data_IF_791030530847
#
_entry.id   IF_791030530847
#
_cell.length_a   1.000
_cell.length_b   1.000
_cell.length_c   1.000
_cell.angle_alpha   90.00
_cell.angle_beta   90.00
_cell.angle_gamma   90.00
#
_symmetry.space_group_name_H-M   'P 1'
#
loop_
_entity.id
_entity.type
_entity.pdbx_description
1 polymer ?
#
# COMPACT_ATOMS: atom_id res chain seq x y z
N UNK A 1 -14.34 -33.83 -22.22
CA UNK A 1 -13.90 -32.85 -21.15
C UNK A 1 -12.58 -33.98 -20.42
N UNK A 2 -13.03 -34.74 -19.86
CA UNK A 2 -11.98 -34.90 -18.53
C UNK A 2 -10.45 -35.49 -19.30
N UNK A 3 -10.49 -36.02 -20.52
CA UNK A 3 -9.48 -36.60 -21.42
C UNK A 3 -8.69 -35.08 -21.90
N UNK A 4 -9.36 -34.06 -22.12
CA UNK A 4 -8.37 -32.86 -22.78
C UNK A 4 -7.81 -32.51 -21.52
N UNK A 5 -8.34 -32.19 -20.07
CA UNK A 5 -8.45 -31.87 -18.66
C UNK A 5 -6.89 -32.93 -18.08
N UNK A 6 -7.20 -33.90 -18.24
CA UNK A 6 -6.12 -35.07 -18.11
C UNK A 6 -4.77 -34.67 -19.08
N UNK A 7 -4.94 -34.25 -19.87
CA UNK A 7 -3.75 -33.96 -20.84
C UNK A 7 -3.12 -32.41 -20.70
N UNK A 8 -3.38 -32.03 -20.08
CA UNK A 8 -2.35 -30.48 -19.56
C UNK A 8 -1.73 -31.19 -18.45
N UNK A 9 -0.16 -30.39 -18.80
CA UNK A 9 1.09 -30.67 -18.01
C UNK A 9 0.65 -30.30 -16.32
N UNK A 10 0.82 -30.88 -15.23
CA UNK A 10 0.31 -30.61 -14.23
C UNK A 10 -0.72 -31.65 -13.49
N UNK A 11 -1.35 -31.94 -14.42
CA UNK A 11 -2.40 -32.82 -13.57
C UNK A 11 -1.96 -34.24 -13.01
N UNK A 12 -3.03 -34.55 -12.05
CA UNK A 12 -2.62 -35.84 -11.32
C UNK A 12 -3.69 -36.89 -10.76
N UNK A 13 -3.45 -38.06 -11.65
CA UNK A 13 -4.60 -39.20 -11.40
C UNK A 13 -5.95 -38.99 -11.71
N UNK A 14 -6.64 -39.98 -11.62
CA UNK A 14 -7.73 -39.96 -12.23
C UNK A 14 -8.86 -39.18 -11.73
N UNK A 15 -9.98 -38.53 -12.65
CA UNK A 15 -10.86 -37.63 -11.69
C UNK A 15 -11.86 -38.16 -11.25
N UNK A 16 -12.09 -37.88 -9.41
CA UNK A 16 -13.62 -38.26 -8.68
C UNK A 16 -14.95 -37.41 -9.24
N UNK A 17 -15.63 -38.24 -9.07
CA UNK A 17 -16.80 -37.70 -9.97
C UNK A 17 -18.00 -38.14 -8.53
N UNK A 18 -18.75 -37.08 -7.79
CA UNK A 18 -19.52 -36.99 -7.43
C UNK A 18 -20.65 -35.86 -7.95
N UNK A 19 -22.41 -36.94 -7.75
CA UNK A 19 -23.15 -36.80 -7.87
C UNK A 19 -23.85 -35.81 -6.87
N UNK A 20 -24.99 -34.91 -6.94
CA UNK A 20 -25.80 -34.63 -5.68
C UNK A 20 -26.64 -35.65 -5.53
N UNK A 21 -27.85 -35.54 -4.54
CA UNK A 21 -28.58 -36.42 -3.73
C UNK A 21 -29.76 -36.18 -4.87
N UNK A 22 -30.46 -35.16 -5.38
CA UNK A 22 -31.44 -35.07 -6.54
C UNK A 22 -31.19 -35.39 -8.03
N UNK A 23 -29.39 -35.84 -8.10
CA UNK A 23 -29.00 -36.17 -9.86
C UNK A 23 -29.14 -35.09 -10.36
N UNK A 24 -29.16 -33.74 -10.19
CA UNK A 24 -28.95 -32.77 -10.97
C UNK A 24 -27.75 -31.82 -11.75
N UNK A 25 -27.01 -32.38 -10.20
CA UNK A 25 -25.18 -31.96 -9.96
C UNK A 25 -24.46 -32.76 -10.63
N UNK A 26 -23.25 -32.70 -10.88
CA UNK A 26 -22.20 -33.07 -10.68
C UNK A 26 -20.54 -32.60 -10.45
N UNK A 27 -20.46 -33.14 -9.69
CA UNK A 27 -19.21 -32.41 -9.05
C UNK A 27 -17.80 -33.31 -9.74
N UNK A 28 -16.67 -32.86 -10.62
CA UNK A 28 -15.55 -33.48 -11.45
C UNK A 28 -14.49 -32.52 -10.46
N UNK A 29 -13.98 -33.50 -9.88
CA UNK A 29 -12.78 -33.22 -9.19
C UNK A 29 -11.50 -33.72 -9.49
N UNK A 30 -10.65 -32.64 -9.99
CA UNK A 30 -9.18 -32.98 -10.72
C UNK A 30 -7.96 -32.90 -9.45
N UNK A 31 -6.62 -33.55 -9.25
CA UNK A 31 -5.79 -33.28 -8.31
C UNK A 31 -4.69 -32.62 -9.33
N UNK A 32 -4.10 -31.25 -8.92
CA UNK A 32 -3.37 -31.32 -9.60
C UNK A 32 -1.83 -31.24 -9.01
N UNK A 33 -0.75 -31.20 -9.48
CA UNK A 33 0.64 -31.48 -8.67
C UNK A 33 1.08 -30.20 -8.58
N UNK A 34 1.99 -29.76 -7.57
CA UNK A 34 2.27 -28.44 -6.74
C UNK A 34 1.60 -27.72 -5.89
N UNK A 35 1.98 -26.41 -4.93
CA UNK A 35 1.12 -26.22 -4.18
C UNK A 35 0.01 -24.99 -4.78
N UNK A 36 -0.64 -24.87 -3.75
CA UNK A 36 -1.72 -23.68 -3.91
C UNK A 36 -1.54 -22.70 -4.53
N UNK A 37 -0.30 -22.32 -4.38
CA UNK A 37 0.23 -20.66 -5.13
C UNK A 37 0.55 -20.97 -6.63
N UNK A 38 0.80 -22.29 -7.14
CA UNK A 38 1.92 -22.40 -8.14
C UNK A 38 1.07 -21.41 -9.18
N UNK A 39 1.99 -21.48 -10.45
CA UNK A 39 1.64 -19.95 -11.22
C UNK A 39 0.96 -21.30 -12.48
N UNK A 40 1.28 -22.17 -12.46
CA UNK A 40 0.88 -23.44 -13.02
C UNK A 40 -0.57 -24.02 -13.11
N UNK A 41 -1.00 -23.46 -11.73
CA UNK A 41 -1.99 -24.38 -11.42
C UNK A 41 -3.10 -23.41 -11.81
N UNK A 42 -2.90 -21.98 -11.72
CA UNK A 42 -3.83 -20.69 -12.49
C UNK A 42 -3.95 -20.59 -13.61
N UNK A 43 -2.59 -21.11 -14.84
CA UNK A 43 -3.05 -21.03 -15.91
C UNK A 43 -3.36 -22.33 -16.50
N UNK A 44 -3.47 -23.66 -15.67
CA UNK A 44 -4.46 -24.90 -16.22
C UNK A 44 -6.09 -24.16 -15.93
N UNK A 45 -6.33 -23.49 -14.59
CA UNK A 45 -7.59 -22.92 -14.37
C UNK A 45 -8.32 -22.15 -15.60
N UNK A 46 -7.08 -21.43 -16.26
CA UNK A 46 -7.33 -20.40 -17.10
C UNK A 46 -7.77 -20.91 -18.43
N UNK A 47 -7.06 -21.82 -19.13
CA UNK A 47 -7.35 -22.47 -19.55
C UNK A 47 -8.27 -23.50 -20.09
N UNK A 48 -8.86 -24.36 -18.76
CA UNK A 48 -9.66 -24.86 -18.62
C UNK A 48 -11.23 -24.00 -18.81
N UNK A 49 -11.44 -22.89 -18.02
CA UNK A 49 -12.31 -21.82 -18.29
C UNK A 49 -12.72 -20.94 -19.84
N UNK A 50 -11.73 -20.91 -20.18
CA UNK A 50 -11.34 -19.85 -21.84
C UNK A 50 -11.81 -21.09 -22.66
N UNK A 51 -10.73 -22.17 -23.02
CA UNK A 51 -11.07 -23.13 -23.52
C UNK A 51 -11.75 -24.09 -23.69
N UNK A 52 -11.73 -24.85 -22.66
CA UNK A 52 -11.97 -26.28 -22.46
C UNK A 52 -13.49 -26.40 -22.17
N UNK A 53 -13.93 -25.86 -20.99
CA UNK A 53 -15.54 -25.69 -20.81
C UNK A 53 -16.25 -25.43 -22.20
N UNK A 54 -16.09 -23.67 -22.58
CA UNK A 54 -17.17 -23.58 -23.63
C UNK A 54 -17.01 -24.75 -24.81
N UNK A 55 -15.75 -25.53 -25.45
CA UNK A 55 -15.68 -26.09 -26.13
C UNK A 55 -16.65 -27.23 -25.55
N UNK A 56 -16.85 -27.79 -24.03
CA UNK A 56 -17.57 -29.14 -24.25
C UNK A 56 -19.18 -28.76 -23.99
N UNK A 57 -19.30 -27.60 -23.29
CA UNK A 57 -20.48 -27.48 -22.66
C UNK A 57 -21.32 -26.17 -23.23
N UNK A 58 -20.69 -25.27 -24.07
CA UNK A 58 -21.26 -24.42 -24.63
C UNK A 58 -22.43 -23.87 -25.55
N UNK A 59 -22.34 -25.23 -25.98
CA UNK A 59 -23.26 -25.98 -27.06
C UNK A 59 -24.31 -26.99 -26.43
N UNK A 60 -24.65 -26.72 -25.26
CA UNK A 60 -26.15 -27.25 -24.48
C UNK A 60 -26.10 -26.63 -23.43
N UNK A 61 -27.64 -26.13 -24.27
CA UNK A 61 -28.87 -24.95 -23.36
C UNK A 61 -28.61 -24.83 -22.07
N UNK A 62 -28.87 -26.54 -21.10
CA UNK A 62 -29.59 -26.84 -20.37
C UNK A 62 -28.02 -27.05 -19.09
N UNK A 63 -26.85 -26.67 -19.64
CA UNK A 63 -26.15 -27.60 -18.51
C UNK A 63 -25.50 -26.02 -18.30
N UNK A 64 -25.12 -25.75 -17.12
CA UNK A 64 -24.11 -25.01 -16.57
C UNK A 64 -22.97 -25.56 -16.11
N UNK A 65 -21.79 -24.82 -16.27
CA UNK A 65 -20.47 -25.61 -15.98
C UNK A 65 -19.66 -24.29 -15.05
N UNK A 66 -19.51 -24.62 -14.17
CA UNK A 66 -18.48 -23.78 -13.49
C UNK A 66 -16.97 -24.02 -13.02
N UNK A 67 -16.26 -23.63 -12.91
CA UNK A 67 -15.12 -24.23 -12.35
C UNK A 67 -14.76 -23.45 -11.00
N UNK A 68 -14.78 -24.38 -9.89
CA UNK A 68 -14.13 -24.12 -8.47
C UNK A 68 -13.10 -24.55 -8.18
N UNK A 69 -12.57 -24.36 -6.83
CA UNK A 69 -11.69 -25.03 -5.84
C UNK A 69 -10.46 -24.35 -5.67
N UNK A 70 -9.58 -24.69 -4.78
CA UNK A 70 -8.55 -23.45 -4.32
C UNK A 70 -7.57 -23.08 -5.32
N UNK A 71 -7.17 -23.74 -6.54
CA UNK A 71 -6.66 -23.03 -7.37
C UNK A 71 -7.63 -22.05 -8.08
N UNK A 72 -8.73 -22.07 -8.53
CA UNK A 72 -9.39 -21.70 -9.16
C UNK A 72 -10.07 -20.32 -8.22
N UNK A 73 -10.08 -20.25 -6.98
CA UNK A 73 -10.59 -19.45 -6.12
C UNK A 73 -9.00 -18.60 -5.79
N UNK A 74 -7.73 -19.07 -5.81
CA UNK A 74 -6.57 -18.12 -5.89
C UNK A 74 -5.98 -17.40 -6.88
N UNK A 75 -6.88 -18.14 -8.33
CA UNK A 75 -6.83 -16.84 -9.65
C UNK A 75 -8.09 -15.97 -9.59
N UNK A 76 -9.08 -15.87 -9.19
CA UNK A 76 -10.04 -15.08 -8.79
C UNK A 76 -9.71 -14.24 -7.92
N UNK A 77 -8.90 -14.61 -6.85
CA UNK A 77 -8.62 -13.30 -5.54
C UNK A 77 -7.43 -12.60 -6.41
N UNK A 78 -6.46 -13.72 -7.06
CA UNK A 78 -5.26 -12.55 -7.54
C UNK A 78 -5.65 -11.57 -8.91
N UNK A 79 -6.65 -12.07 -9.92
CA UNK A 79 -7.36 -11.45 -10.44
C UNK A 79 -8.64 -9.81 -9.92
N UNK A 80 -8.60 -10.09 -9.01
CA UNK A 80 -9.52 -8.94 -8.25
C UNK A 80 -8.67 -8.21 -7.64
N UNK A 81 -7.43 -8.39 -6.96
CA UNK A 81 -6.68 -7.31 -7.11
C UNK A 81 -6.06 -6.64 -7.90
N UNK A 82 -5.43 -7.50 -8.65
CA UNK A 82 -4.90 -6.99 -9.99
C UNK A 82 -5.93 -5.81 -10.71
N UNK A 83 -7.38 -5.99 -11.30
CA UNK A 83 -8.03 -5.39 -11.47
C UNK A 83 -8.21 -4.09 -10.61
N UNK A 84 -8.31 -4.50 -9.08
CA UNK A 84 -8.45 -3.56 -8.03
C UNK A 84 -7.90 -1.67 -7.70
N UNK A 85 -6.31 -2.86 -8.02
CA UNK A 85 -5.40 -2.02 -7.57
C UNK A 85 -4.93 -0.67 -7.85
N UNK A 86 -5.49 -0.64 -9.42
CA UNK A 86 -5.18 0.84 -10.03
C UNK A 86 -6.08 1.63 -9.70
N UNK A 87 -7.02 1.18 -9.17
CA UNK A 87 -8.62 2.35 -9.20
C UNK A 87 -8.42 2.76 -7.28
N UNK A 88 -7.57 1.29 -6.52
CA UNK A 88 -7.62 2.05 -5.12
C UNK A 88 -5.99 3.46 -5.26
N UNK A 89 -4.76 2.86 -5.85
CA UNK A 89 -4.07 3.70 -6.43
C UNK A 89 -4.49 4.93 -6.65
N UNK A 90 -5.48 4.99 -7.63
CA UNK A 90 -5.53 6.38 -8.71
C UNK A 90 -6.62 7.01 -7.16
N UNK A 91 -7.71 6.63 -6.34
CA UNK A 91 -7.83 7.22 -5.68
C UNK A 91 -7.65 7.64 -4.38
N UNK A 92 -6.72 6.87 -4.02
CA UNK A 92 -5.76 7.28 -2.87
C UNK A 92 -4.90 8.11 -3.20
N UNK A 93 -4.07 7.97 -4.28
CA UNK A 93 -3.09 9.25 -4.69
C UNK A 93 -4.07 10.69 -5.06
N UNK A 94 -5.42 10.53 -5.62
CA UNK A 94 -5.91 11.38 -6.44
C UNK A 94 -6.46 12.44 -4.99
N UNK A 95 -7.16 12.28 -3.99
CA UNK A 95 -7.76 12.35 -2.67
C UNK A 95 -6.04 12.89 -2.30
N UNK A 96 -5.06 12.41 -1.73
CA UNK A 96 -3.80 12.87 -1.27
C UNK A 96 -3.71 14.26 -2.40
N UNK A 97 -3.39 14.25 -3.00
CA UNK A 97 -2.59 15.03 -4.35
C UNK A 97 -4.01 16.22 -3.99
N UNK A 98 -5.12 15.77 -3.77
CA UNK A 98 -6.36 16.97 -3.74
C UNK A 98 -6.39 17.90 -2.35
N UNK A 99 -6.01 16.55 -1.28
CA UNK A 99 -5.99 17.44 0.02
C UNK A 99 -4.90 18.23 0.40
N UNK A 100 -3.53 18.39 -0.05
CA UNK A 100 -2.70 18.97 -0.10
C UNK A 100 -2.47 20.13 -0.92
N UNK A 101 -3.45 20.01 -1.93
CA UNK A 101 -3.19 20.81 -3.02
C UNK A 101 -4.32 21.87 -2.29
N UNK A 102 -5.43 21.49 -1.95
CA UNK A 102 -6.15 22.88 -1.02
C UNK A 102 -5.29 23.60 0.73
N UNK A 103 -4.54 22.22 1.03
CA UNK A 103 -4.12 22.74 2.64
C UNK A 103 -3.05 23.72 2.39
N UNK A 104 -2.01 23.36 1.13
CA UNK A 104 -0.87 23.98 0.55
C UNK A 104 -0.73 24.90 -0.09
N UNK A 105 -2.06 24.85 -0.68
CA UNK A 105 -1.87 26.19 -1.88
C UNK A 105 -1.41 25.95 -2.93
N UNK A 106 -0.95 24.38 -3.34
CA UNK A 106 0.61 24.43 -4.49
C UNK A 106 0.56 23.23 -4.84
N UNK A 107 1.15 23.11 -6.05
CA UNK A 107 0.87 21.43 -6.94
C UNK A 107 2.38 21.25 -6.56
N UNK A 108 3.25 21.60 -6.60
CA UNK A 108 4.86 21.22 -6.21
C UNK A 108 4.44 20.43 -5.14
N UNK A 109 4.02 20.85 -3.79
CA UNK A 109 3.93 20.08 -2.57
C UNK A 109 3.48 18.66 -2.87
N UNK A 110 1.97 18.49 -3.09
CA UNK A 110 1.77 16.97 -3.51
C UNK A 110 2.16 16.21 -4.16
N UNK A 111 2.73 17.06 -5.76
CA UNK A 111 3.59 16.01 -6.46
C UNK A 111 4.78 15.64 -5.61
N UNK A 112 5.53 16.48 -4.62
CA UNK A 112 6.59 15.74 -3.76
C UNK A 112 6.09 15.00 -3.17
N UNK A 113 5.34 14.89 -2.02
CA UNK A 113 5.14 14.12 -1.39
C UNK A 113 4.51 12.94 -1.56
N UNK A 114 3.94 12.96 -2.76
CA UNK A 114 3.88 11.62 -3.38
C UNK A 114 4.67 10.96 -3.97
N UNK A 115 5.82 11.31 -4.71
CA UNK A 115 6.69 10.84 -5.08
C UNK A 115 7.50 10.20 -4.23
N UNK A 116 7.66 10.86 -3.21
CA UNK A 116 8.62 10.62 -1.29
C UNK A 116 7.87 9.40 -1.07
N UNK A 117 6.49 8.79 -0.94
CA UNK A 117 5.71 7.92 -0.64
C UNK A 117 6.12 6.97 -1.09
N UNK A 118 5.74 7.21 -2.60
CA UNK A 118 5.79 6.40 -3.82
C UNK A 118 7.07 5.71 -3.23
N UNK A 119 8.40 6.23 -2.94
CA UNK A 119 9.49 5.63 -2.90
C UNK A 119 9.85 4.74 -1.97
N UNK A 120 9.32 5.49 -0.57
CA UNK A 120 9.12 4.85 0.44
C UNK A 120 8.58 3.62 0.57
N UNK A 121 6.95 2.82 -0.19
CA UNK A 121 6.53 1.64 -0.27
C UNK A 121 7.06 1.01 -1.09
N UNK A 122 7.94 1.61 -2.42
CA UNK A 122 8.76 0.78 -3.40
C UNK A 122 9.99 0.22 -2.70
N UNK A 123 10.14 0.57 -2.09
CA UNK A 123 11.38 0.58 -1.23
C UNK A 123 11.16 -0.71 -0.11
N UNK A 124 10.20 -0.79 0.49
CA UNK A 124 9.30 -1.58 1.62
C UNK A 124 8.70 -2.41 0.59
N UNK A 125 8.04 -2.74 -0.57
CA UNK A 125 7.89 -4.13 -0.96
C UNK A 125 8.91 -4.63 -1.85
N UNK A 126 10.00 -3.84 -2.00
CA UNK A 126 11.53 -4.52 -2.56
C UNK A 126 11.71 -5.64 -1.86
N UNK A 127 11.85 -4.89 -0.13
CA UNK A 127 12.23 -6.06 0.70
C UNK A 127 11.41 -6.39 1.14
N UNK A 128 10.27 -6.65 1.30
CA UNK A 128 9.19 -7.93 1.15
C UNK A 128 9.82 -8.74 0.18
N UNK A 129 9.54 -8.60 -1.32
CA UNK A 129 10.22 -9.58 -2.63
C UNK A 129 11.52 -10.29 -1.60
N UNK A 130 12.45 -9.22 -1.44
CA UNK A 130 13.83 -10.31 -0.67
C UNK A 130 13.63 -10.81 -0.02
N UNK A 131 12.71 -10.81 1.32
CA UNK A 131 12.31 -11.74 2.49
C UNK A 131 11.75 -12.89 2.87
N UNK A 132 9.97 -12.56 1.78
CA UNK A 132 9.46 -13.49 1.60
C UNK A 132 9.50 -14.41 0.76
N UNK A 133 9.76 -13.64 -0.25
CA UNK A 133 10.02 -14.32 -1.68
C UNK A 133 11.36 -14.91 -2.29
N UNK A 134 12.15 -14.50 -1.96
CA UNK A 134 13.56 -15.32 -2.22
C UNK A 134 14.13 -15.55 -0.68
N UNK A 135 13.53 -15.61 0.44
CA UNK A 135 13.57 -16.49 1.31
C UNK A 135 15.11 -15.76 2.33
N UNK A 136 15.73 -14.83 2.19
CA UNK A 136 16.93 -14.53 2.47
C UNK A 136 16.73 -14.52 4.32
N UNK A 137 15.73 -14.13 4.95
CA UNK A 137 15.76 -14.35 6.64
C UNK A 137 14.53 -15.58 6.93
N UNK A 138 14.37 -16.67 6.09
CA UNK A 138 13.16 -17.71 6.21
C UNK A 138 13.62 -18.50 7.20
N UNK A 139 14.89 -19.00 7.51
CA UNK A 139 15.92 -19.81 9.02
C UNK A 139 15.08 -18.85 10.09
N UNK A 140 15.40 -17.62 10.22
CA UNK A 140 15.85 -16.65 11.02
C UNK A 140 14.11 -16.30 11.62
N UNK A 141 13.26 -15.99 10.90
CA UNK A 141 11.92 -15.74 10.96
C UNK A 141 10.88 -16.71 11.21
N UNK A 142 11.53 -18.10 10.40
CA UNK A 142 10.80 -19.37 11.09
C UNK A 142 9.69 -19.80 9.64
N UNK A 143 9.90 -18.94 8.65
CA UNK A 143 8.96 -19.55 7.65
C UNK A 143 9.42 -19.91 6.38
N UNK A 144 8.43 -20.58 5.33
CA UNK A 144 8.87 -21.03 3.81
C UNK A 144 8.41 -19.97 3.25
N UNK A 145 9.72 -19.45 2.33
CA UNK A 145 9.60 -18.32 0.99
C UNK A 145 8.92 -19.69 0.49
N UNK A 146 7.91 -18.04 -0.27
CA UNK A 146 6.87 -18.40 -1.00
C UNK A 146 6.19 -16.83 -1.56
N UNK A 147 5.63 -17.07 -2.20
CA UNK A 147 4.86 -15.64 -2.86
C UNK A 147 4.19 -14.85 -2.49
N UNK A 148 4.13 -13.42 -1.94
CA UNK A 148 3.40 -12.72 -1.39
C UNK A 148 1.82 -12.69 -1.66
N UNK A 149 1.47 -12.39 -0.73
CA UNK A 149 -0.29 -12.63 -0.75
C UNK A 149 -0.53 -11.60 -1.39
N UNK A 150 -1.61 -11.85 -1.85
CA UNK A 150 -2.03 -10.76 -3.41
C UNK A 150 -2.75 -9.38 -2.83
N UNK A 151 -3.46 -9.33 -1.33
CA UNK A 151 -3.93 -8.11 -0.71
C UNK A 151 -2.69 -7.68 -0.08
N UNK A 152 -1.97 -8.25 0.04
CA UNK A 152 -0.73 -7.25 1.05
C UNK A 152 0.01 -6.18 0.67
N UNK A 153 -0.10 -5.89 -0.85
CA UNK A 153 0.63 -5.00 -1.59
C UNK A 153 -0.59 -3.55 -1.50
N UNK A 154 -1.90 -4.33 -1.53
CA UNK A 154 -2.89 -3.43 -1.67
C UNK A 154 -3.28 -2.70 0.25
N UNK A 155 -3.09 -3.53 0.94
CA UNK A 155 -3.59 -3.39 2.29
C UNK A 155 -1.94 -2.45 2.62
N UNK A 156 -0.82 -2.96 2.27
CA UNK A 156 0.49 -1.78 2.93
C UNK A 156 0.33 -0.67 1.88
N UNK A 157 0.09 -0.51 1.03
CA UNK A 157 -0.52 0.96 0.13
C UNK A 157 -0.75 1.68 0.37
N UNK A 158 -2.83 1.36 0.64
CA UNK A 158 -3.56 1.77 1.22
C UNK A 158 -3.14 2.23 2.86
N UNK A 159 -2.48 1.81 3.83
CA UNK A 159 -2.09 2.24 5.47
C UNK A 159 -1.19 2.50 5.94
N UNK A 160 -0.07 2.65 4.42
CA UNK A 160 1.42 3.57 4.28
C UNK A 160 0.78 4.88 4.22
N UNK A 161 0.23 4.85 2.77
CA UNK A 161 -0.24 6.33 2.20
C UNK A 161 -0.90 7.00 3.41
N UNK A 162 -2.52 6.94 3.94
CA UNK A 162 -2.85 7.15 5.16
C UNK A 162 -1.87 7.73 6.33
N UNK A 163 -1.04 6.88 6.95
CA UNK A 163 -0.04 7.10 7.88
C UNK A 163 1.02 8.07 7.81
N UNK A 164 2.03 7.87 6.70
CA UNK A 164 2.36 9.02 5.82
C UNK A 164 1.83 10.51 5.46
N UNK A 165 1.11 10.36 5.17
CA UNK A 165 0.08 12.13 5.13
C UNK A 165 -0.65 12.59 5.89
N UNK A 166 -0.31 12.09 6.62
CA UNK A 166 -0.71 12.65 8.09
C UNK A 166 0.36 13.58 8.87
N UNK A 167 1.55 13.10 8.75
CA UNK A 167 2.72 12.92 9.41
C UNK A 167 3.23 14.17 8.37
N UNK A 168 3.02 14.01 6.69
CA UNK A 168 3.16 15.27 5.80
C UNK A 168 2.72 16.52 6.00
N UNK A 169 1.59 16.19 6.67
CA UNK A 169 0.83 17.48 6.81
C UNK A 169 1.21 18.57 8.10
N UNK A 170 1.33 17.76 8.49
CA UNK A 170 1.99 17.87 10.34
C UNK A 170 3.13 19.05 10.06
N UNK A 171 4.19 18.44 9.48
CA UNK A 171 5.80 19.13 9.04
C UNK A 171 5.03 20.15 7.88
N UNK A 172 4.58 20.68 6.92
CA UNK A 172 4.45 20.95 6.26
C UNK A 172 3.57 22.10 6.55
N UNK A 173 2.90 22.28 7.52
CA UNK A 173 2.36 22.77 8.67
C UNK A 173 2.75 24.02 9.21
N UNK A 174 3.72 23.28 9.94
CA UNK A 174 5.26 24.08 10.74
C UNK A 174 5.97 25.00 9.66
N UNK A 175 6.20 24.16 8.77
CA UNK A 175 7.16 24.94 7.63
C UNK A 175 6.27 26.42 7.48
N UNK A 176 4.80 26.17 6.73
CA UNK A 176 4.04 27.30 6.24
C UNK A 176 4.17 27.81 7.05
N UNK A 177 3.83 27.86 8.66
CA UNK A 177 3.73 28.58 9.75
C UNK A 177 4.56 29.92 9.70
N UNK A 178 6.11 28.70 10.05
CA UNK A 178 7.24 29.68 10.04
C UNK A 178 7.39 30.26 8.36
N UNK A 179 7.34 30.23 7.38
CA UNK A 179 7.30 31.06 6.10
C UNK A 179 6.16 31.95 6.77
N UNK A 180 5.48 31.65 6.80
CA UNK A 180 4.19 33.05 6.75
C UNK A 180 4.33 34.08 7.72
N UNK A 181 5.12 33.83 8.80
CA UNK A 181 5.96 34.54 9.59
C UNK A 181 7.04 35.29 9.15
N UNK A 182 7.48 35.23 7.84
CA UNK A 182 8.45 36.14 7.07
C UNK A 182 10.05 35.22 7.34
N UNK A 183 10.66 33.87 7.37
CA UNK A 183 11.40 33.50 7.48
C UNK A 183 11.59 32.48 6.04
N UNK A 184 12.82 32.47 5.47
CA UNK A 184 13.07 32.53 3.86
C UNK A 184 13.22 30.84 4.16
N UNK A 185 12.57 30.01 3.09
CA UNK A 185 12.30 28.62 2.84
C UNK A 185 13.22 27.82 3.83
N UNK A 186 13.97 27.90 3.32
CA UNK A 186 15.36 26.78 4.12
C UNK A 186 15.68 27.04 5.58
N UNK A 187 15.23 28.34 6.35
CA UNK A 187 14.83 28.44 7.75
C UNK A 187 13.75 27.56 8.10
N UNK A 188 12.80 28.24 7.84
CA UNK A 188 11.51 27.96 7.71
C UNK A 188 10.93 26.15 7.70
N UNK A 189 12.02 25.12 6.85
CA UNK A 189 12.19 23.67 6.87
C UNK A 189 12.97 23.77 8.38
N UNK A 190 14.01 24.32 8.46
CA UNK A 190 14.57 23.68 9.35
C UNK A 190 14.20 23.71 10.69
N UNK A 191 13.09 24.85 11.22
CA UNK A 191 12.77 25.32 12.47
C UNK A 191 11.28 24.49 12.41
N UNK A 192 10.70 23.88 11.07
CA UNK A 192 9.47 23.03 10.88
C UNK A 192 9.87 21.51 11.53
N UNK A 193 10.71 21.22 10.87
CA UNK A 193 11.37 19.81 11.49
C UNK A 193 11.77 19.63 12.48
N UNK A 194 12.32 20.80 12.93
CA UNK A 194 13.09 21.26 14.29
C UNK A 194 11.69 20.87 15.57
N UNK A 195 10.57 21.71 15.09
CA UNK A 195 9.56 21.29 16.16
C UNK A 195 8.77 20.10 16.62
N UNK A 196 8.90 19.43 15.03
CA UNK A 196 7.91 18.34 14.66
C UNK A 196 8.92 16.92 14.81
N UNK A 197 9.94 16.80 15.00
CA UNK A 197 10.56 16.04 14.99
C UNK A 197 10.93 14.79 16.08
N UNK A 198 10.08 15.45 17.58
CA UNK A 198 10.45 14.53 18.56
C UNK A 198 8.80 13.97 18.69
N UNK A 199 8.08 14.25 17.91
CA UNK A 199 6.49 14.14 18.32
C UNK A 199 6.63 12.90 17.17
N UNK A 200 6.92 12.91 15.89
CA UNK A 200 6.42 12.30 14.54
C UNK A 200 7.66 10.81 14.88
N UNK A 201 8.86 11.10 15.47
CA UNK A 201 10.10 9.88 15.93
C UNK A 201 9.35 9.38 17.13
N UNK A 202 9.17 9.81 18.08
CA UNK A 202 8.03 8.95 19.16
C UNK A 202 6.85 8.20 18.42
N UNK A 203 6.10 8.78 17.39
CA UNK A 203 5.17 8.21 17.00
C UNK A 203 5.69 7.08 16.39
N UNK A 204 6.90 7.37 15.29
CA UNK A 204 6.98 6.59 14.27
C UNK A 204 7.84 4.84 15.09
N UNK A 205 8.40 4.96 16.12
CA UNK A 205 8.61 4.21 17.14
C UNK A 205 7.77 2.98 17.47
N UNK A 206 6.80 3.91 18.34
CA UNK A 206 5.79 3.12 18.41
C UNK A 206 4.82 2.42 17.71
N UNK A 207 4.98 2.58 15.90
CA UNK A 207 4.18 2.57 14.94
C UNK A 207 5.09 1.25 14.83
N UNK A 208 6.35 0.63 14.21
CA UNK A 208 7.71 0.35 13.69
C UNK A 208 7.64 -0.83 15.06
N UNK A 209 7.57 -0.24 16.31
CA UNK A 209 7.72 -1.32 17.87
C UNK A 209 6.27 -2.46 17.29
N UNK A 210 5.12 -1.49 17.63
CA UNK A 210 3.54 -2.72 16.79
C UNK A 210 3.63 -3.36 16.03
N UNK A 211 4.05 -3.18 14.74
CA UNK A 211 4.21 -3.78 13.63
C UNK A 211 5.34 -4.80 13.37
N UNK A 212 6.66 -4.29 13.91
CA UNK A 212 7.45 -5.82 14.48
C UNK A 212 6.99 -6.85 15.05
N UNK A 213 6.30 -6.44 16.13
CA UNK A 213 5.23 -7.48 16.95
C UNK A 213 4.72 -8.93 15.63
N UNK A 214 4.08 -8.13 14.85
CA UNK A 214 3.52 -9.07 13.91
C UNK A 214 4.24 -9.67 13.50
N UNK A 215 5.39 -9.52 13.06
CA UNK A 215 6.96 -10.19 12.46
C UNK A 215 7.17 -11.92 13.69
N UNK A 216 6.99 -11.43 14.92
CA UNK A 216 7.21 -13.06 15.41
C UNK A 216 5.71 -13.81 15.69
N UNK A 217 4.48 -13.44 14.91
CA UNK A 217 3.17 -15.00 14.85
C UNK A 217 3.78 -15.74 13.82
N UNK A 218 3.08 -16.65 14.40
CA UNK A 218 3.25 -17.63 13.34
C UNK A 218 3.05 -17.61 11.96
N UNK A 219 1.48 -17.35 11.88
CA UNK A 219 1.00 -17.05 10.38
C UNK A 219 1.47 -16.27 9.42
N UNK A 220 2.44 -16.11 8.28
CA UNK A 220 3.67 -16.18 7.53
C UNK A 220 2.67 -14.89 6.47
N UNK A 221 0.69 -14.58 6.28
CA UNK A 221 0.75 -13.94 6.38
C UNK A 221 0.69 -12.25 7.02
N UNK A 222 0.61 -12.56 8.16
CA UNK A 222 1.02 -11.65 9.22
C UNK A 222 2.12 -10.95 9.51
N UNK A 223 2.89 -12.03 9.42
CA UNK A 223 4.42 -11.59 9.56
C UNK A 223 4.89 -10.64 7.94
N UNK A 224 4.27 -11.12 6.66
CA UNK A 224 4.16 -10.30 5.47
C UNK A 224 3.81 -8.82 5.76
N UNK A 225 3.03 -8.70 6.79
CA UNK A 225 1.98 -7.36 6.80
C UNK A 225 2.86 -6.69 7.80
N UNK A 226 3.44 -7.70 9.04
CA UNK A 226 3.93 -6.82 9.70
C UNK A 226 5.26 -6.12 9.48
N UNK A 227 6.06 -6.98 8.87
CA UNK A 227 7.10 -7.07 8.21
C UNK A 227 7.20 -5.51 7.09
N UNK A 228 6.31 -6.29 6.31
CA UNK A 228 5.74 -4.53 5.31
C UNK A 228 6.05 -3.07 5.58
N UNK A 229 4.78 -3.24 6.87
CA UNK A 229 4.68 -1.70 7.23
C UNK A 229 5.41 -1.06 8.26
N UNK A 230 6.24 -2.24 9.32
CA UNK A 230 7.32 -1.49 10.27
C UNK A 230 8.25 -1.28 8.72
N UNK A 231 8.93 -2.12 8.29
CA UNK A 231 10.33 -1.47 6.95
C UNK A 231 9.62 -0.25 6.49
N UNK A 232 8.42 0.22 5.93
CA UNK A 232 7.95 1.01 5.08
C UNK A 232 7.95 2.49 6.07
N UNK A 233 7.21 2.33 7.27
CA UNK A 233 7.55 3.47 8.44
C UNK A 233 9.06 3.63 8.89
N UNK A 234 9.54 2.27 9.25
CA UNK A 234 11.03 2.97 9.06
C UNK A 234 12.04 3.77 7.77
N UNK A 235 11.36 2.95 7.02
CA UNK A 235 12.36 4.03 5.72
C UNK A 235 11.55 5.30 5.07
N UNK A 236 10.33 5.72 5.99
CA UNK A 236 9.69 6.65 5.57
C UNK A 236 10.03 8.03 7.22
N UNK A 237 10.36 7.50 8.06
CA UNK A 237 10.45 8.28 8.84
C UNK A 237 12.26 8.80 9.42
N UNK A 238 12.88 7.84 8.72
CA UNK A 238 14.20 7.83 8.63
C UNK A 238 15.00 8.67 7.34
N UNK A 239 14.84 8.01 5.92
CA UNK A 239 14.89 8.31 5.15
C UNK A 239 14.58 9.43 4.04
N UNK A 240 12.86 9.26 4.29
CA UNK A 240 12.22 10.63 3.33
C UNK A 240 11.78 11.47 3.90
N UNK A 241 11.77 11.64 5.70
CA UNK A 241 11.24 12.35 6.25
C UNK A 241 12.86 13.72 7.09
N UNK A 242 14.04 12.64 7.47
CA UNK A 242 14.60 13.17 7.53
C UNK A 242 15.81 13.66 6.79
N UNK A 243 15.64 13.05 5.67
CA UNK A 243 16.65 13.07 4.44
C UNK A 243 15.95 13.98 3.20
N UNK A 244 15.41 13.04 2.87
CA UNK A 244 14.86 13.49 1.37
C UNK A 244 13.63 14.78 1.54
N UNK A 245 12.73 14.94 2.09
CA UNK A 245 11.91 15.93 2.70
C UNK A 245 12.56 17.31 2.73
N UNK A 246 13.47 17.39 3.65
CA UNK A 246 14.06 19.07 3.73
C UNK A 246 15.10 19.00 2.67
N UNK A 247 15.35 18.24 2.11
CA UNK A 247 16.96 18.41 1.00
C UNK A 247 15.98 18.87 -0.60
N UNK A 248 14.80 18.38 -0.13
CA UNK A 248 13.92 18.27 -1.86
C UNK A 248 13.36 19.97 -1.50
N UNK A 249 13.08 20.14 -0.15
CA UNK A 249 12.26 21.77 0.43
C UNK A 249 13.66 22.50 0.05
N UNK A 250 14.60 22.29 0.24
CA UNK A 250 15.64 23.09 -0.24
C UNK A 250 16.32 23.36 -1.47
N UNK A 251 16.05 22.28 -1.72
CA UNK A 251 16.58 22.34 -3.52
C UNK A 251 15.57 23.67 -4.37
N UNK A 252 13.91 22.87 -3.45
CA UNK A 252 12.79 23.45 -4.99
C UNK A 252 12.85 24.78 -4.47
N UNK A 253 13.30 25.60 -3.12
CA UNK A 253 13.32 27.06 -2.18
C UNK A 253 12.07 27.22 -2.51
N UNK A 254 11.53 28.35 -3.06
CA UNK A 254 10.58 29.60 -3.35
C UNK A 254 9.05 28.50 -4.21
N UNK A 255 10.01 27.89 -5.19
CA UNK A 255 9.17 27.00 -6.29
C UNK A 255 8.35 25.68 -5.27
N UNK A 256 8.56 25.76 -4.14
CA UNK A 256 7.85 24.51 -3.37
C UNK A 256 6.19 25.31 -3.17
N UNK A 257 5.92 26.75 -3.13
CA UNK A 257 4.69 27.26 -3.25
C UNK A 257 3.90 27.69 -4.48
N UNK A 258 4.74 27.62 -5.22
CA UNK A 258 4.05 27.56 -6.62
C UNK A 258 2.35 27.17 -6.92
N UNK A 259 1.78 27.85 -7.39
CA UNK A 259 0.11 27.62 -7.34
C UNK A 259 0.01 28.72 -9.13
N UNK A 260 -0.81 27.73 -9.91
CA UNK A 260 -0.63 28.39 -11.36
C UNK A 260 -2.38 29.43 -11.23
N UNK A 261 -2.23 30.53 -11.88
CA UNK A 261 -3.32 31.29 -11.41
C UNK A 261 -4.80 31.29 -11.81
N UNK A 262 -5.05 30.23 -12.84
CA UNK A 262 -5.98 29.65 -12.38
C UNK A 262 -6.88 28.81 -11.25
N UNK A 263 -5.98 28.27 -10.43
CA UNK A 263 -6.23 27.83 -8.79
C UNK A 263 -6.31 28.83 -7.56
N UNK A 264 -5.94 30.01 -7.88
CA UNK A 264 -6.08 31.04 -7.23
C UNK A 264 -7.22 31.74 -6.27
N UNK A 265 -8.58 31.04 -6.65
CA UNK A 265 -9.80 30.94 -6.07
C UNK A 265 -10.00 29.60 -4.63
N UNK A 266 -8.67 29.02 -5.12
CA UNK A 266 -9.13 28.30 -3.90
C UNK A 266 -8.66 28.80 -2.46
N UNK A 267 -9.74 28.33 -1.72
CA UNK A 267 -9.94 28.97 -0.12
C UNK A 267 -8.73 28.82 0.59
N UNK A 268 -8.47 30.08 1.43
CA UNK A 268 -7.30 29.36 2.41
C UNK A 268 -7.74 28.81 3.75
N UNK A 269 -7.49 27.50 3.91
CA UNK A 269 -7.80 26.61 5.21
C UNK A 269 -6.23 26.80 6.10
N UNK A 270 -7.13 27.76 7.46
CA UNK A 270 -6.25 27.57 8.30
C UNK A 270 -6.53 26.19 9.08
N UNK A 271 -5.44 25.19 8.91
CA UNK A 271 -5.18 23.99 9.40
C UNK A 271 -5.41 23.77 11.08
N UNK A 272 -4.60 25.19 11.73
CA UNK A 272 -4.66 24.95 13.05
C UNK A 272 -5.29 25.91 13.28
N UNK A 273 -6.48 26.48 14.36
CA UNK A 273 -6.56 27.97 14.87
C UNK A 273 -5.49 28.40 15.36
N UNK A 274 -5.71 29.81 15.44
CA UNK A 274 -4.60 30.75 16.17
C UNK A 274 -4.33 30.74 17.60
N UNK A 275 -3.27 29.82 17.55
CA UNK A 275 -3.10 29.85 19.57
C UNK A 275 -2.27 30.94 19.52
N UNK A 276 -3.10 32.16 20.19
CA UNK A 276 -2.53 33.41 20.33
C UNK A 276 -1.88 32.98 21.69
N UNK A 277 -0.69 33.46 21.34
CA UNK A 277 0.20 33.55 22.05
C UNK A 277 -0.35 34.37 23.08
N UNK A 278 -0.85 34.10 24.50
CA UNK A 278 -0.95 34.71 26.10
C UNK A 278 -0.44 36.38 25.55
N UNK A 279 -0.71 37.51 25.72
CA UNK A 279 0.16 38.26 25.54
C UNK A 279 1.06 38.48 27.04
N UNK A 280 2.08 39.04 26.03
CA UNK A 280 3.13 39.00 27.39
C UNK A 280 2.71 40.36 28.52
N UNK A 281 2.80 39.45 29.62
CA UNK A 281 1.89 39.92 30.68
C UNK A 281 3.04 41.50 31.16
N UNK A 282 3.40 42.41 31.10
CA UNK A 282 3.62 43.54 31.01
C UNK A 282 4.45 43.90 32.60
N UNK A 283 5.86 43.95 32.05
CA UNK A 283 6.58 43.78 33.14
C UNK A 283 6.33 44.34 34.29
N UNK A 284 6.10 43.86 35.26
CA UNK A 284 6.47 44.53 37.02
C UNK A 284 7.12 45.75 36.88
N UNK A 285 6.31 47.54 36.94
CA UNK A 285 6.49 48.35 37.03
C UNK A 285 7.48 48.34 38.31
N UNK A 286 9.07 48.59 38.29
CA UNK A 286 10.16 48.53 39.53
C UNK A 286 9.84 50.37 39.70
N UNK A 287 9.17 50.28 41.07
CA UNK A 287 8.91 51.70 41.90
C UNK A 287 10.52 51.55 42.74
#
# INVERSE_FOLDING_TARGET
MSKRILALEGMSGPPQTRMSVDGKDALVSYVMAGGRNDERNRDIVREVRRDIVPATFGALPDVNAYVTGDAAFTLDVVDFYARGMPQVMAFVLGLSFLLLLVAFRSIVIPIKAILLNLLSTGAAFGLLVLVFQDGRLADQLGFKAGPIESFVPVFIFTILFGLSMDYHVFILTRIKEARDRGLPTGEAVARGIAITSGTITSAAAIMITVFAVFVTLDLVIIKQLGFGLATAVLIDATIVRSMLLPATMRLLGEWNWWLPSFLRWLPEVTIEGDIDEPAAEPAPATA
#
